data_IF_569101347825
#
_entry.id   IF_569101347825
#
_cell.length_a   1.000
_cell.length_b   1.000
_cell.length_c   1.000
_cell.angle_alpha   90.00
_cell.angle_beta   90.00
_cell.angle_gamma   90.00
#
_symmetry.space_group_name_H-M   'P 1'
#
loop_
_entity.id
_entity.type
_entity.pdbx_description
1 polymer ?
#
# COMPACT_ATOMS: atom_id res chain seq x y z
N UNK A 1 -17.21 8.65 -16.87
CA UNK A 1 -17.15 10.34 -16.55
C UNK A 1 -15.35 10.90 -16.75
N UNK A 2 -15.44 11.79 -17.31
CA UNK A 2 -13.71 12.51 -17.39
C UNK A 2 -14.18 13.70 -16.17
N UNK A 3 -13.45 13.92 -15.39
CA UNK A 3 -13.21 14.73 -14.36
C UNK A 3 -12.25 15.35 -15.70
N UNK A 4 -12.39 17.16 -15.24
CA UNK A 4 -12.21 17.82 -16.65
C UNK A 4 -10.12 17.44 -16.33
N UNK A 5 -9.82 17.00 -17.26
CA UNK A 5 -8.12 17.15 -17.47
C UNK A 5 -7.29 15.91 -16.64
N UNK A 6 -7.86 15.37 -16.26
CA UNK A 6 -6.85 13.75 -15.35
C UNK A 6 -7.98 12.38 -15.90
N UNK A 7 -7.10 11.77 -16.54
CA UNK A 7 -7.54 10.60 -16.66
C UNK A 7 -7.68 9.30 -15.43
N UNK A 8 -8.32 8.51 -15.35
CA UNK A 8 -8.50 7.88 -13.89
C UNK A 8 -7.38 6.95 -13.38
N UNK A 9 -6.44 7.21 -14.68
CA UNK A 9 -4.94 6.04 -14.46
C UNK A 9 -4.03 6.84 -13.86
N UNK A 10 -4.03 8.69 -14.55
CA UNK A 10 -3.41 9.47 -14.11
C UNK A 10 -3.90 10.09 -12.46
N UNK A 11 -5.36 10.34 -12.12
CA UNK A 11 -5.38 9.90 -10.47
C UNK A 11 -4.80 9.15 -9.65
N UNK A 12 -5.43 7.78 -9.87
CA UNK A 12 -4.70 6.89 -9.22
C UNK A 12 -3.33 7.14 -8.69
N UNK A 13 -1.89 6.90 -9.91
CA UNK A 13 -1.05 6.89 -10.16
C UNK A 13 -0.37 8.56 -9.41
N UNK A 14 -1.37 9.70 -9.26
CA UNK A 14 -0.77 10.43 -8.54
C UNK A 14 -0.76 10.38 -6.74
N UNK A 15 -2.33 10.27 -6.67
CA UNK A 15 -3.12 9.79 -5.86
C UNK A 15 -1.51 8.67 -4.74
N UNK A 16 -1.63 7.66 -5.23
CA UNK A 16 -0.34 6.68 -4.69
C UNK A 16 0.87 7.18 -5.04
N UNK A 17 1.63 7.84 -5.83
CA UNK A 17 2.65 8.92 -5.29
C UNK A 17 2.58 9.89 -3.79
N UNK A 18 1.76 10.60 -3.86
CA UNK A 18 1.06 11.46 -3.01
C UNK A 18 0.82 10.64 -1.47
N UNK A 19 0.54 9.41 -1.70
CA UNK A 19 0.83 8.33 -0.30
C UNK A 19 1.94 7.85 -0.32
N UNK A 20 2.83 7.40 -0.92
CA UNK A 20 4.38 7.13 -0.91
C UNK A 20 5.30 7.80 0.10
N UNK A 21 4.94 9.56 -0.15
CA UNK A 21 5.83 10.70 0.13
C UNK A 21 4.81 11.28 1.75
N UNK A 22 4.06 10.66 1.75
CA UNK A 22 3.72 10.41 3.16
C UNK A 22 4.25 9.95 3.97
N UNK A 23 4.05 8.25 3.50
CA UNK A 23 5.18 7.53 4.54
C UNK A 23 6.74 8.14 5.03
N UNK A 24 7.07 9.20 4.09
CA UNK A 24 7.91 9.33 4.74
C UNK A 24 8.05 9.87 6.13
N UNK A 25 7.06 10.43 6.80
CA UNK A 25 6.68 11.36 7.92
C UNK A 25 6.42 10.26 9.15
N UNK A 26 6.00 8.92 8.75
CA UNK A 26 5.27 8.65 9.50
C UNK A 26 5.93 6.87 9.04
N UNK A 27 6.58 6.08 10.09
CA UNK A 27 7.88 5.17 10.34
C UNK A 27 6.80 3.82 10.50
N UNK A 28 5.87 3.01 9.81
CA UNK A 28 4.67 1.88 9.64
C UNK A 28 4.39 1.12 8.60
N UNK A 29 5.00 1.51 7.07
CA UNK A 29 4.57 0.87 5.97
C UNK A 29 2.83 0.70 5.82
N UNK A 30 1.95 1.97 6.87
CA UNK A 30 0.52 1.50 6.32
C UNK A 30 0.76 2.93 4.69
N UNK A 31 0.92 3.66 5.13
CA UNK A 31 0.74 4.26 3.50
C UNK A 31 1.50 3.63 2.56
N UNK A 32 2.79 3.24 2.54
CA UNK A 32 3.45 2.13 1.58
C UNK A 32 2.41 1.21 1.13
N UNK A 33 1.52 0.37 1.90
CA UNK A 33 0.74 -0.98 1.30
C UNK A 33 -0.34 0.11 0.87
N UNK A 34 -0.87 1.17 0.87
CA UNK A 34 -2.00 2.17 0.26
C UNK A 34 -1.24 2.35 -0.63
N UNK A 35 0.20 3.03 -1.49
CA UNK A 35 0.86 3.85 -2.17
C UNK A 35 0.65 2.44 -3.30
N UNK A 36 0.91 0.74 -2.83
CA UNK A 36 0.88 -0.19 -3.86
C UNK A 36 -0.39 0.02 -4.02
N UNK A 37 -1.30 -0.25 -3.39
CA UNK A 37 -2.70 -0.26 -4.07
C UNK A 37 -3.23 0.30 -5.08
N UNK A 38 -2.79 1.94 -4.77
CA UNK A 38 -3.26 3.38 -5.40
C UNK A 38 -2.45 2.76 -6.81
N UNK A 39 -1.67 2.13 -6.78
CA UNK A 39 -0.20 2.31 -8.11
C UNK A 39 -0.77 0.71 -9.02
N UNK A 40 -1.22 0.26 -8.49
CA UNK A 40 -2.25 -1.53 -8.94
C UNK A 40 -3.22 -0.87 -9.37
N UNK A 41 -4.17 -0.17 -8.60
CA UNK A 41 -5.30 -0.03 -9.58
C UNK A 41 -5.05 1.37 -10.69
N UNK A 42 -4.26 2.14 -10.21
CA UNK A 42 -4.12 2.58 -11.72
C UNK A 42 -3.21 1.61 -12.76
N UNK A 43 -2.44 0.85 -12.50
CA UNK A 43 -1.85 -0.15 -13.40
C UNK A 43 -3.13 -1.11 -13.96
N UNK A 44 -4.18 -1.39 -13.54
CA UNK A 44 -5.73 -2.58 -14.27
C UNK A 44 -6.24 -1.53 -14.79
N UNK A 45 -6.13 -0.01 -14.16
CA UNK A 45 -6.60 0.78 -15.72
C UNK A 45 -6.52 1.61 -16.64
N UNK A 46 -4.74 1.80 -16.31
CA UNK A 46 -3.79 2.23 -17.92
C UNK A 46 -3.61 1.08 -18.83
N UNK A 47 -3.45 -0.07 -18.58
CA UNK A 47 -2.50 -1.09 -18.92
C UNK A 47 -3.79 -1.66 -19.72
N UNK A 48 -5.10 -1.31 -19.32
CA UNK A 48 -6.24 -2.67 -19.70
C UNK A 48 -6.31 -4.31 -19.55
N UNK A 49 -5.42 -3.95 -18.06
CA UNK A 49 -5.24 -5.44 -17.78
C UNK A 49 -6.87 -6.03 -17.20
N UNK A 50 -6.78 -7.73 -17.41
CA UNK A 50 -8.10 -7.99 -17.14
C UNK A 50 -8.85 -7.78 -15.73
N UNK A 51 -10.22 -7.34 -16.30
CA UNK A 51 -10.93 -6.72 -15.30
C UNK A 51 -11.06 -5.21 -15.12
N UNK A 52 -10.49 -4.78 -15.60
CA UNK A 52 -10.34 -3.08 -15.99
C UNK A 52 -12.03 -2.72 -16.42
N UNK A 53 -12.58 -3.22 -17.36
CA UNK A 53 -13.47 -2.68 -17.54
C UNK A 53 -14.74 -2.66 -16.56
N UNK A 54 -14.35 -3.92 -15.54
CA UNK A 54 -15.23 -3.36 -14.50
C UNK A 54 -14.71 -2.28 -13.47
N UNK A 55 -13.04 -2.91 -12.71
CA UNK A 55 -12.79 -1.56 -12.26
C UNK A 55 -13.14 -0.28 -12.53
N UNK A 56 -13.12 0.02 -14.02
CA UNK A 56 -13.47 1.33 -14.53
C UNK A 56 -14.91 1.87 -14.46
N UNK A 57 -15.76 0.82 -14.59
CA UNK A 57 -17.01 1.01 -14.73
C UNK A 57 -17.91 1.93 -13.62
N UNK A 58 -17.46 2.02 -12.56
CA UNK A 58 -17.68 3.27 -11.72
C UNK A 58 -16.18 3.32 -10.50
N UNK A 59 -16.19 4.80 -9.89
CA UNK A 59 -15.39 4.64 -8.82
C UNK A 59 -15.28 3.84 -7.70
N UNK A 60 -16.90 3.52 -7.33
CA UNK A 60 -17.11 2.24 -6.13
C UNK A 60 -15.77 1.22 -6.62
N UNK A 61 -16.29 0.65 -7.43
CA UNK A 61 -15.46 -0.29 -8.28
C UNK A 61 -14.22 -0.22 -8.05
N UNK A 62 -13.49 0.53 -8.17
CA UNK A 62 -12.15 1.02 -8.32
C UNK A 62 -11.78 1.17 -6.87
N UNK A 63 -12.78 1.91 -6.17
CA UNK A 63 -12.26 1.66 -4.28
C UNK A 63 -12.07 0.48 -3.80
N UNK A 64 -12.98 -0.21 -3.98
CA UNK A 64 -13.13 -1.68 -3.42
C UNK A 64 -12.11 -2.37 -4.15
N UNK A 65 -11.27 -2.49 -5.43
CA UNK A 65 -10.29 -2.72 -5.78
C UNK A 65 -9.04 -2.22 -5.05
N UNK A 66 -8.79 -1.34 -4.53
CA UNK A 66 -8.30 -0.36 -4.15
C UNK A 66 -7.57 -1.19 -2.63
N UNK A 67 -8.91 -0.64 -2.16
CA UNK A 67 -8.86 -1.19 -0.48
C UNK A 67 -8.42 -3.04 -0.48
N UNK A 68 -9.13 -3.63 -1.24
CA UNK A 68 -8.23 -4.79 -0.87
C UNK A 68 -6.82 -5.06 -1.33
N UNK A 69 -6.30 -4.70 -2.44
CA UNK A 69 -4.97 -4.99 -3.03
C UNK A 69 -4.02 -4.21 -1.92
N UNK A 70 -5.11 -2.75 -1.62
CA UNK A 70 -4.15 -2.05 -0.30
C UNK A 70 -3.91 -2.62 1.01
N UNK A 71 -4.73 -3.50 1.43
CA UNK A 71 -5.07 -4.19 2.76
C UNK A 71 -4.34 -5.45 2.51
N UNK A 72 -3.86 -6.22 1.16
CA UNK A 72 -3.12 -7.25 0.85
C UNK A 72 -1.84 -6.48 0.77
N UNK A 73 -1.10 -5.91 0.55
CA UNK A 73 0.15 -5.28 0.29
C UNK A 73 0.81 -4.50 1.81
N UNK A 74 -0.14 -4.05 2.65
CA UNK A 74 0.23 -3.67 3.76
C UNK A 74 0.63 -4.85 4.34
N UNK A 75 -0.40 -6.20 4.76
CA UNK A 75 0.05 -7.48 5.36
C UNK A 75 0.70 -7.77 4.70
N UNK A 76 1.32 -7.93 3.73
CA UNK A 76 2.71 -8.64 2.97
C UNK A 76 4.06 -7.66 3.56
N UNK A 77 3.72 -6.49 3.34
CA UNK A 77 4.77 -5.63 3.86
C UNK A 77 4.93 -5.95 5.15
N UNK A 78 4.23 -5.96 6.11
CA UNK A 78 4.16 -5.87 7.61
C UNK A 78 4.83 -7.52 7.53
N UNK A 79 4.66 -8.44 7.00
CA UNK A 79 4.88 -10.02 7.09
C UNK A 79 6.64 -9.97 6.85
N UNK A 80 6.70 -9.04 5.89
CA UNK A 80 8.18 -9.30 5.16
C UNK A 80 9.50 -8.53 6.36
N UNK A 81 9.13 -7.10 6.18
CA UNK A 81 9.63 -5.94 7.08
C UNK A 81 9.35 -6.14 8.10
N UNK A 82 8.42 -6.31 8.59
CA UNK A 82 8.13 -6.15 10.02
C UNK A 82 8.49 -7.30 11.33
N UNK A 83 9.21 -8.54 10.80
CA UNK A 83 9.36 -9.54 11.10
C UNK A 83 10.95 -9.53 11.96
N UNK A 84 11.55 -8.39 12.76
CA UNK A 84 12.68 -8.85 13.58
C UNK A 84 12.82 -9.46 14.38
N UNK A 85 12.11 -10.91 14.34
CA UNK A 85 12.77 -12.00 15.38
C UNK A 85 14.00 -11.48 15.53
N UNK A 86 14.47 -10.82 16.65
CA UNK A 86 15.93 -11.08 16.72
C UNK A 86 16.80 -9.84 18.41
N UNK A 87 15.59 -9.17 19.08
CA UNK A 87 16.05 -8.28 19.36
C UNK A 87 15.59 -8.10 21.03
N UNK A 88 15.25 -9.29 21.67
CA UNK A 88 15.38 -9.35 22.84
C UNK A 88 16.44 -10.62 23.18
N UNK A 89 17.43 -9.79 23.39
CA UNK A 89 19.08 -10.36 24.25
C UNK A 89 18.48 -10.50 25.41
N UNK A 90 17.80 -11.72 25.83
CA UNK A 90 17.79 -12.16 27.12
C UNK A 90 19.19 -12.38 28.03
N UNK A 91 20.12 -11.46 28.40
CA UNK A 91 20.65 -11.17 28.83
C UNK A 91 20.19 -12.23 30.38
N UNK A 92 20.49 -13.10 30.43
CA UNK A 92 20.97 -14.45 31.65
C UNK A 92 22.06 -14.39 32.47
N UNK A 93 22.25 -12.88 32.46
CA UNK A 93 23.61 -12.64 33.62
C UNK A 93 22.99 -11.68 34.62
N UNK A 94 22.98 -12.65 35.89
CA UNK A 94 22.52 -11.96 37.25
C UNK A 94 23.93 -11.40 37.46
N UNK A 95 23.57 -10.25 37.97
CA UNK A 95 24.67 -8.89 38.14
C UNK A 95 24.81 -9.11 39.76
N UNK A 96 24.54 -10.36 40.41
CA UNK A 96 24.52 -10.75 41.67
C UNK A 96 25.03 -12.30 42.19
N UNK A 97 25.86 -12.56 41.36
CA UNK A 97 27.12 -13.64 40.91
C UNK A 97 28.58 -12.91 40.68
N UNK A 98 29.14 -12.54 41.99
CA UNK A 98 30.44 -12.03 42.52
C UNK A 98 31.54 -11.71 41.09
#
# INVERSE_FOLDING_TARGET
MSVAGISAWALWVAFGLAIAILELFVTGYIFAGFALGALATGAILGFGLPGAGWVGASLTNSIVVFSVVSVLAWLALRQTLGLRKGQARTFDHDINED
#
